data_IF_068993233814
#
_entry.id   IF_068993233814
#
_cell.length_a   1.000
_cell.length_b   1.000
_cell.length_c   1.000
_cell.angle_alpha   90.00
_cell.angle_beta   90.00
_cell.angle_gamma   90.00
#
_symmetry.space_group_name_H-M   'P 1'
#
loop_
_entity.id
_entity.type
_entity.pdbx_description
1 polymer ?
#
# COMPACT_ATOMS: atom_id res chain seq x y z
N UNK A 1 7.37 -13.43 -16.50
CA UNK A 1 6.27 -12.53 -16.05
C UNK A 1 5.83 -12.99 -15.77
N UNK A 2 5.63 -13.38 -14.26
CA UNK A 2 4.05 -14.40 -13.48
C UNK A 2 3.36 -12.80 -13.85
N UNK A 3 1.69 -13.32 -13.35
CA UNK A 3 0.43 -13.01 -13.80
C UNK A 3 0.18 -11.65 -12.63
N UNK A 4 0.91 -11.29 -11.79
CA UNK A 4 0.72 -9.97 -11.32
C UNK A 4 2.06 -9.12 -12.31
N UNK A 5 2.91 -9.47 -12.24
CA UNK A 5 3.61 -8.34 -13.57
C UNK A 5 3.09 -7.72 -14.47
N UNK A 6 1.90 -8.51 -15.17
CA UNK A 6 0.64 -7.99 -16.15
C UNK A 6 -0.50 -7.43 -15.70
N UNK A 7 -0.82 -7.98 -14.20
CA UNK A 7 -1.62 -7.04 -13.88
C UNK A 7 -1.37 -6.08 -13.36
N UNK A 8 -0.15 -5.77 -12.94
CA UNK A 8 0.61 -4.32 -12.42
C UNK A 8 0.42 -3.21 -13.18
N UNK A 9 0.30 -3.15 -14.81
CA UNK A 9 -0.14 -2.21 -15.88
C UNK A 9 -1.61 -1.27 -15.71
N UNK A 10 -2.21 -2.26 -14.83
CA UNK A 10 -3.68 -1.74 -14.97
C UNK A 10 -4.55 -2.05 -13.52
N UNK A 11 -3.34 -2.45 -12.36
CA UNK A 11 -4.12 -2.55 -11.02
C UNK A 11 -4.69 -1.17 -10.63
N UNK A 12 -4.17 -0.23 -10.32
CA UNK A 12 -4.16 0.85 -9.82
C UNK A 12 -5.23 1.55 -10.54
N UNK A 13 -5.77 0.99 -11.84
CA UNK A 13 -6.45 2.18 -12.69
C UNK A 13 -8.41 1.38 -12.04
N UNK A 14 -8.28 0.54 -11.39
CA UNK A 14 -10.39 0.08 -10.67
C UNK A 14 -10.56 1.07 -9.57
N UNK A 15 -11.09 1.79 -9.90
CA UNK A 15 -11.85 2.37 -8.79
C UNK A 15 -12.56 1.88 -7.71
N UNK A 16 -12.75 0.76 -7.73
CA UNK A 16 -13.48 -0.06 -6.52
C UNK A 16 -11.96 -0.44 -5.73
N UNK A 17 -11.00 -0.76 -6.42
CA UNK A 17 -9.53 -1.19 -5.66
C UNK A 17 -9.06 0.33 -4.63
N UNK A 18 -9.15 1.35 -5.58
CA UNK A 18 -8.59 2.90 -5.21
C UNK A 18 -9.57 3.43 -4.38
N UNK A 19 -11.31 2.81 -3.91
CA UNK A 19 -12.06 3.31 -2.82
C UNK A 19 -11.57 2.03 -1.63
N UNK A 20 -11.35 0.76 -1.88
CA UNK A 20 -11.19 0.17 -0.61
C UNK A 20 -9.39 0.38 -0.31
N UNK A 21 -8.47 1.25 -0.86
CA UNK A 21 -7.54 1.19 -0.14
C UNK A 21 -7.76 2.57 -0.03
N UNK A 22 -8.31 3.38 0.04
CA UNK A 22 -8.76 4.93 0.62
C UNK A 22 -9.52 4.64 2.19
N UNK A 23 -9.78 3.80 1.88
CA UNK A 23 -11.02 3.00 3.72
C UNK A 23 -10.28 2.35 4.24
N UNK A 24 -8.83 1.80 3.77
CA UNK A 24 -7.82 0.83 4.30
C UNK A 24 -7.22 1.92 5.05
N UNK A 25 -6.33 2.72 4.02
CA UNK A 25 -5.71 3.64 4.78
C UNK A 25 -5.99 4.82 5.48
N UNK A 26 -7.23 5.07 5.65
CA UNK A 26 -8.21 5.82 6.84
C UNK A 26 -7.56 5.22 7.50
N UNK A 27 -8.37 4.20 7.99
CA UNK A 27 -8.90 3.49 8.72
C UNK A 27 -7.10 3.13 9.89
N UNK A 28 -6.59 2.91 9.15
CA UNK A 28 -5.23 2.78 9.72
C UNK A 28 -4.57 3.57 10.07
N UNK A 29 -4.56 5.43 9.67
CA UNK A 29 -4.06 6.26 9.95
C UNK A 29 -4.84 6.85 11.73
N UNK A 30 -6.16 6.56 11.82
CA UNK A 30 -6.92 6.72 12.46
C UNK A 30 -6.87 5.80 13.64
N UNK A 31 -6.84 4.47 13.41
CA UNK A 31 -6.47 3.40 14.55
C UNK A 31 -5.17 2.67 14.73
N UNK A 32 -3.95 3.05 14.20
CA UNK A 32 -2.41 2.40 14.41
C UNK A 32 -2.12 3.88 14.42
N UNK A 33 -1.07 3.96 15.89
CA UNK A 33 -0.43 5.07 16.24
C UNK A 33 1.05 4.68 14.82
N UNK A 34 1.10 5.60 13.70
CA UNK A 34 2.03 5.17 12.72
C UNK A 34 3.50 6.10 13.17
N UNK A 35 3.13 7.17 13.91
CA UNK A 35 4.34 8.20 14.48
C UNK A 35 5.70 7.34 14.45
N UNK A 36 6.83 7.96 14.11
CA UNK A 36 8.06 7.27 14.44
C UNK A 36 7.83 5.65 14.14
N UNK A 37 7.40 5.26 13.43
CA UNK A 37 7.28 3.64 13.21
C UNK A 37 7.95 3.53 11.77
N UNK A 38 8.20 2.02 11.96
CA UNK A 38 9.27 1.65 10.46
C UNK A 38 7.95 0.35 9.89
N UNK A 39 7.32 0.87 8.74
CA UNK A 39 6.07 0.06 8.14
C UNK A 39 6.95 -1.00 7.29
N UNK A 40 6.79 -2.03 7.36
CA UNK A 40 6.74 -2.98 6.45
C UNK A 40 5.31 -3.35 5.45
N UNK A 41 5.47 -3.03 4.62
CA UNK A 41 4.18 -3.43 3.27
C UNK A 41 4.65 -4.79 2.28
N UNK A 42 4.49 -5.71 2.91
CA UNK A 42 4.70 -6.97 2.22
C UNK A 42 3.70 -7.86 1.53
N UNK A 43 4.17 -8.52 0.32
CA UNK A 43 3.57 -8.23 -0.97
C UNK A 43 2.60 -6.71 -1.29
N UNK A 44 3.37 -5.84 -1.41
CA UNK A 44 2.95 -4.63 -1.81
C UNK A 44 2.60 -4.29 -3.22
N UNK A 45 2.87 -5.42 -3.83
CA UNK A 45 2.63 -5.07 -5.50
C UNK A 45 3.18 -3.77 -6.23
N UNK A 46 2.01 -2.78 -6.23
CA UNK A 46 2.44 -1.64 -7.13
C UNK A 46 2.94 -0.33 -6.00
N UNK A 47 2.26 -0.74 -4.41
CA UNK A 47 2.94 0.05 -3.47
C UNK A 47 2.04 1.00 -3.33
N UNK A 48 0.84 0.84 -3.59
CA UNK A 48 -0.37 1.94 -3.61
C UNK A 48 -1.09 1.75 -1.83
N UNK A 49 -0.78 0.90 -1.06
CA UNK A 49 -0.96 0.93 0.31
C UNK A 49 0.14 1.82 0.85
N UNK A 50 0.90 1.30 0.81
CA UNK A 50 2.28 1.86 1.74
C UNK A 50 2.41 3.06 1.21
N UNK A 51 2.69 3.77 0.24
CA UNK A 51 3.18 4.79 -0.44
C UNK A 51 1.78 6.00 0.42
N UNK A 52 0.96 5.57 0.77
CA UNK A 52 -0.36 6.57 1.04
C UNK A 52 -0.21 6.92 3.03
N UNK A 53 0.98 6.03 4.01
CA UNK A 53 1.03 6.15 5.15
C UNK A 53 2.68 6.56 5.09
N UNK A 54 2.92 6.98 4.19
CA UNK A 54 4.45 7.53 4.07
C UNK A 54 4.47 8.93 5.20
N UNK A 55 3.47 9.59 4.78
CA UNK A 55 4.00 10.53 5.67
C UNK A 55 3.63 10.67 7.07
N UNK A 56 2.74 9.82 7.36
CA UNK A 56 2.72 9.36 8.85
C UNK A 56 3.80 8.51 9.95
N UNK A 57 4.46 8.29 9.20
CA UNK A 57 5.67 6.75 9.65
C UNK A 57 7.05 7.63 9.26
N UNK A 58 8.01 7.17 9.89
CA UNK A 58 9.65 7.08 9.98
C UNK A 58 10.03 6.90 8.50
N UNK A 59 9.22 5.69 8.40
CA UNK A 59 9.76 4.92 7.24
C UNK A 59 8.75 3.92 7.14
N UNK A 60 8.73 3.71 5.17
CA UNK A 60 7.85 2.47 4.70
C UNK A 60 9.15 1.46 4.07
N UNK A 61 8.97 0.18 4.22
CA UNK A 61 9.56 -0.90 3.74
C UNK A 61 8.76 -1.46 2.41
N UNK A 62 9.39 -1.52 1.34
CA UNK A 62 8.27 -2.03 -0.01
C UNK A 62 9.13 -3.50 -0.33
N UNK A 63 8.45 -4.94 0.31
CA UNK A 63 8.50 -5.93 -0.29
C UNK A 63 7.70 -6.91 -1.13
N UNK A 64 8.08 -6.92 -2.36
CA UNK A 64 7.38 -8.21 -3.26
C UNK A 64 8.13 -9.28 -3.79
N UNK A 65 7.70 -10.19 -4.10
CA UNK A 65 8.33 -11.57 -4.72
C UNK A 65 8.30 -11.58 -6.39
N UNK A 66 7.42 -10.76 -6.38
CA UNK A 66 7.13 -10.66 -8.26
C UNK A 66 7.39 -9.88 -9.27
#
# INVERSE_FOLDING_TARGET
MNKFDIASKTWDQSERRNKMNEFIVRYLKEKVNLENKIILDYGCGTGNLGINLIEKSDKVIFVDKS
#
